data_IF_727058693544
#
_entry.id   IF_727058693544
#
_cell.length_a   1.000
_cell.length_b   1.000
_cell.length_c   1.000
_cell.angle_alpha   90.00
_cell.angle_beta   90.00
_cell.angle_gamma   90.00
#
_symmetry.space_group_name_H-M   'P 1'
#
loop_
_entity.id
_entity.type
_entity.pdbx_description
1 polymer ?
#
# COMPACT_ATOMS: atom_id res chain seq x y z
N UNK A 1 18.47 -7.86 -12.10
CA UNK A 1 16.97 -8.00 -13.13
C UNK A 1 16.10 -7.45 -12.17
N UNK A 2 15.18 -6.78 -12.93
CA UNK A 2 14.01 -6.07 -12.34
C UNK A 2 13.14 -7.30 -11.62
N UNK A 3 12.45 -6.52 -10.55
CA UNK A 3 11.30 -7.21 -10.11
C UNK A 3 10.18 -7.73 -10.94
N UNK A 4 10.06 -8.66 -11.35
CA UNK A 4 9.09 -9.05 -12.16
C UNK A 4 7.50 -8.67 -12.11
N UNK A 5 7.03 -8.40 -10.90
CA UNK A 5 5.77 -7.98 -10.71
C UNK A 5 5.83 -6.13 -10.89
N UNK A 6 6.87 -5.38 -10.69
CA UNK A 6 6.85 -4.41 -10.30
C UNK A 6 8.01 -3.75 -11.89
N UNK A 7 7.09 -2.32 -12.31
CA UNK A 7 7.15 -1.80 -13.27
C UNK A 7 7.29 -0.60 -13.02
N UNK A 8 8.44 0.62 -12.99
CA UNK A 8 8.26 1.80 -12.68
C UNK A 8 7.34 2.02 -11.26
N UNK A 9 7.55 1.11 -10.47
CA UNK A 9 6.56 0.98 -9.09
C UNK A 9 5.27 0.65 -9.56
N UNK A 10 4.62 0.41 -10.86
CA UNK A 10 3.40 0.08 -10.67
C UNK A 10 3.46 -1.66 -10.36
N UNK A 11 2.35 -2.08 -9.72
CA UNK A 11 2.47 -3.43 -9.40
C UNK A 11 1.41 -3.99 -10.65
N UNK A 12 1.92 -5.50 -11.09
CA UNK A 12 1.56 -5.92 -11.81
C UNK A 12 1.15 -7.48 -11.88
N UNK A 13 0.47 -8.13 -11.20
CA UNK A 13 0.16 -9.68 -11.17
C UNK A 13 1.29 -10.12 -12.36
N UNK A 14 0.89 -11.81 -11.86
CA UNK A 14 1.70 -12.91 -13.07
C UNK A 14 0.85 -13.06 -14.05
N UNK A 15 1.31 -12.62 -15.20
CA UNK A 15 0.16 -12.90 -16.25
C UNK A 15 -0.32 -14.56 -16.50
N UNK A 16 -0.11 -14.99 -15.63
CA UNK A 16 -0.96 -16.59 -15.75
C UNK A 16 -1.89 -15.93 -14.95
N UNK A 17 -2.61 -14.93 -14.17
CA UNK A 17 -3.29 -14.87 -13.14
C UNK A 17 -4.53 -13.53 -14.10
N UNK A 18 -4.01 -13.67 -15.00
CA UNK A 18 -4.97 -12.28 -15.64
C UNK A 18 -6.58 -13.22 -15.94
N UNK A 19 -7.38 -12.72 -15.99
CA UNK A 19 -8.69 -13.30 -15.77
C UNK A 19 -9.31 -13.55 -14.21
N UNK A 20 -8.79 -13.75 -13.66
CA UNK A 20 -8.58 -13.82 -12.01
C UNK A 20 -9.37 -12.62 -11.38
N UNK A 21 -10.73 -12.56 -11.08
CA UNK A 21 -11.27 -11.50 -10.33
C UNK A 21 -10.59 -10.94 -9.18
N UNK A 22 -10.86 -10.29 -9.33
CA UNK A 22 -10.33 -9.21 -7.89
C UNK A 22 -9.94 -9.68 -6.74
N UNK A 23 -11.29 -10.31 -6.23
CA UNK A 23 -11.54 -10.98 -5.11
C UNK A 23 -10.21 -12.47 -4.59
N UNK A 24 -10.02 -13.22 -6.10
CA UNK A 24 -9.38 -14.38 -6.42
C UNK A 24 -7.96 -13.79 -6.10
N UNK A 25 -7.64 -12.39 -6.27
CA UNK A 25 -6.04 -11.78 -6.37
C UNK A 25 -5.87 -11.48 -5.14
N UNK A 26 -6.44 -11.70 -4.01
CA UNK A 26 -6.43 -10.90 -2.79
C UNK A 26 -6.59 -12.16 -1.82
N UNK A 27 -5.92 -12.34 -1.32
CA UNK A 27 -6.05 -13.48 0.14
C UNK A 27 -5.89 -13.22 1.26
N UNK A 28 -7.08 -13.68 2.09
CA UNK A 28 -6.44 -13.18 3.91
C UNK A 28 -5.50 -14.41 4.57
N UNK A 29 -4.42 -14.31 5.22
CA UNK A 29 -3.85 -15.45 6.31
C UNK A 29 -5.04 -15.60 7.64
N UNK A 30 -5.52 -16.92 7.81
CA UNK A 30 -6.32 -17.35 8.60
C UNK A 30 -5.37 -17.01 9.80
N UNK A 31 -4.08 -17.40 9.72
CA UNK A 31 -3.51 -17.31 11.12
C UNK A 31 -3.31 -15.75 11.80
N UNK A 32 -2.42 -14.91 10.58
CA UNK A 32 -1.89 -14.03 10.59
C UNK A 32 -3.22 -12.73 10.87
N UNK A 33 -4.44 -12.93 10.40
CA UNK A 33 -5.49 -12.44 9.85
C UNK A 33 -5.47 -11.10 8.51
N UNK A 34 -4.21 -11.11 7.75
CA UNK A 34 -3.71 -9.93 6.91
C UNK A 34 -4.25 -10.14 5.99
N UNK A 35 -4.08 -9.28 4.41
CA UNK A 35 -4.24 -9.07 3.74
C UNK A 35 -2.90 -9.61 2.72
N UNK A 36 -3.25 -10.65 1.59
CA UNK A 36 -1.90 -10.63 1.13
C UNK A 36 -2.09 -10.82 -0.54
N UNK A 37 -1.03 -10.82 -1.86
CA UNK A 37 -1.32 -10.58 -2.81
C UNK A 37 -1.47 -12.21 -3.83
N UNK A 38 -1.98 -12.66 -4.42
CA UNK A 38 -1.78 -13.69 -5.23
C UNK A 38 -0.42 -13.81 -5.68
N UNK A 39 0.07 -15.19 -5.82
CA UNK A 39 1.64 -15.33 -5.86
C UNK A 39 1.78 -16.46 -6.72
N UNK A 40 2.00 -16.73 -7.57
CA UNK A 40 2.03 -17.30 -8.77
C UNK A 40 3.23 -18.67 -8.72
N UNK A 41 4.51 -18.19 -8.43
CA UNK A 41 5.98 -18.53 -7.45
C UNK A 41 4.94 -19.62 -6.44
N UNK A 42 4.72 -19.35 -5.87
CA UNK A 42 3.93 -20.34 -4.70
C UNK A 42 2.84 -20.91 -4.98
N UNK A 43 2.12 -20.65 -5.67
CA UNK A 43 0.75 -21.11 -6.08
C UNK A 43 -0.52 -20.06 -4.87
N UNK A 44 0.04 -19.50 -4.22
CA UNK A 44 -1.35 -19.00 -3.96
C UNK A 44 -1.81 -18.18 -4.28
N UNK A 45 -3.13 -18.49 -4.53
CA UNK A 45 -4.24 -17.71 -5.18
C UNK A 45 -5.58 -17.91 -4.46
N UNK A 46 -6.84 -17.11 -4.56
CA UNK A 46 -7.73 -16.82 -3.42
C UNK A 46 -9.05 -18.14 -3.34
N UNK A 47 -9.38 -18.10 -2.55
CA UNK A 47 -10.41 -18.86 -2.80
C UNK A 47 -9.87 -20.46 -1.81
N UNK A 48 -10.81 -21.25 -2.19
CA UNK A 48 -9.91 -23.13 -1.96
C UNK A 48 -8.99 -23.51 -2.84
N UNK A 49 -8.47 -22.68 -3.91
CA UNK A 49 -8.23 -23.31 -4.56
C UNK A 49 -5.82 -22.80 -4.51
N UNK A 50 -5.97 -22.33 -2.75
CA UNK A 50 -4.21 -22.01 -2.33
C UNK A 50 -4.33 -23.83 -2.37
N UNK A 51 -3.61 -24.94 -3.63
CA UNK A 51 -2.19 -25.72 -3.41
C UNK A 51 -0.86 -25.38 -3.42
N UNK A 52 -0.17 -26.22 -2.70
CA UNK A 52 -0.55 -27.82 -2.19
C UNK A 52 -1.03 -27.46 -0.61
N UNK A 53 -0.34 -26.47 0.17
CA UNK A 53 -0.22 -26.46 1.34
C UNK A 53 -1.56 -25.23 2.09
N UNK A 54 -2.48 -25.06 1.73
CA UNK A 54 -3.47 -24.17 2.30
C UNK A 54 -2.52 -22.67 2.96
N UNK A 55 -1.58 -22.45 2.67
CA UNK A 55 -0.40 -21.23 3.89
C UNK A 55 -0.33 -20.47 2.43
N UNK A 56 -0.78 -18.81 3.07
CA UNK A 56 -1.04 -18.09 1.75
C UNK A 56 0.07 -17.49 2.20
N UNK A 57 0.60 -17.12 0.43
CA UNK A 57 1.97 -16.53 0.50
C UNK A 57 1.91 -15.15 0.86
N UNK A 58 3.13 -15.21 2.19
CA UNK A 58 3.07 -13.31 2.56
C UNK A 58 4.34 -12.92 1.56
N UNK A 59 4.85 -13.33 0.19
CA UNK A 59 4.90 -12.42 -0.51
C UNK A 59 4.93 -10.84 -1.20
N UNK A 60 3.66 -11.00 -1.06
CA UNK A 60 2.75 -9.46 -1.64
C UNK A 60 1.83 -9.56 -0.71
N UNK A 61 2.39 -8.21 0.24
CA UNK A 61 1.86 -7.36 1.56
C UNK A 61 1.13 -6.54 1.65
N UNK A 62 -0.42 -6.50 1.11
CA UNK A 62 -1.23 -5.26 1.03
C UNK A 62 -1.16 -4.48 2.10
N UNK A 63 -1.55 -2.90 1.71
CA UNK A 63 -2.27 -2.28 2.55
C UNK A 63 -3.10 -1.35 1.34
N UNK A 64 -4.54 -1.43 2.08
CA UNK A 64 -5.74 -0.48 1.25
C UNK A 64 -5.55 0.57 1.93
N UNK A 65 -5.53 1.62 1.15
CA UNK A 65 -5.33 2.91 1.34
C UNK A 65 -6.66 3.70 1.26
N UNK A 66 -7.27 4.69 1.75
CA UNK A 66 -7.89 6.00 1.18
C UNK A 66 -7.81 7.26 1.92
N UNK A 67 -8.09 8.17 1.42
CA UNK A 67 -8.01 9.97 1.93
C UNK A 67 -9.73 10.15 1.88
N UNK A 68 -10.07 10.46 2.80
CA UNK A 68 -11.20 11.63 2.67
C UNK A 68 -11.08 13.22 3.18
N UNK A 69 -11.68 14.32 2.73
CA UNK A 69 -11.73 15.83 3.39
C UNK A 69 -13.30 16.19 3.28
N UNK A 70 -13.81 15.75 4.59
CA UNK A 70 -14.64 16.56 4.86
C UNK A 70 -14.78 18.67 4.36
N UNK A 71 -15.69 18.67 3.91
CA UNK A 71 -15.57 20.79 3.38
C UNK A 71 -14.54 20.82 2.64
N UNK A 72 -13.83 19.91 1.63
CA UNK A 72 -12.86 20.47 0.88
C UNK A 72 -12.79 21.30 0.18
N UNK A 73 -11.30 21.86 0.45
CA UNK A 73 -11.16 23.28 0.13
C UNK A 73 -11.84 24.48 0.70
N UNK A 74 -12.17 24.59 2.00
CA UNK A 74 -12.85 25.62 2.72
C UNK A 74 -12.52 25.58 4.12
N UNK A 75 -11.62 26.74 4.88
CA UNK A 75 -11.39 26.99 6.22
C UNK A 75 -11.43 25.78 7.18
N UNK A 76 -12.46 25.38 7.12
CA UNK A 76 -13.15 24.40 8.27
C UNK A 76 -12.90 22.77 7.37
N UNK A 77 -12.06 22.87 6.56
CA UNK A 77 -11.98 21.40 6.18
C UNK A 77 -11.15 20.55 6.94
N UNK A 78 -11.69 19.30 7.00
CA UNK A 78 -11.23 17.84 7.88
C UNK A 78 -10.99 16.91 7.09
N UNK A 79 -9.48 16.54 6.92
CA UNK A 79 -9.26 15.05 6.64
C UNK A 79 -8.88 14.31 7.35
N UNK A 80 -9.05 13.24 6.67
CA UNK A 80 -9.20 12.01 7.45
C UNK A 80 -8.60 10.38 6.84
N UNK A 81 -7.64 9.72 7.18
CA UNK A 81 -6.79 8.93 6.72
C UNK A 81 -7.83 7.35 6.72
N UNK A 82 -8.16 6.63 5.82
CA UNK A 82 -8.21 5.20 6.05
C UNK A 82 -7.28 4.48 5.40
N UNK A 83 -6.78 3.15 6.42
CA UNK A 83 -5.55 2.37 6.13
C UNK A 83 -6.43 0.86 6.99
N UNK A 84 -5.78 0.18 6.24
CA UNK A 84 -6.22 -1.63 6.35
C UNK A 84 -5.43 -2.75 5.95
N UNK A 85 -4.84 -3.21 6.54
CA UNK A 85 -3.79 -4.36 6.02
C UNK A 85 -4.48 -5.99 6.24
N UNK A 86 -5.99 -5.73 6.84
CA UNK A 86 -6.35 -7.31 7.17
C UNK A 86 -7.71 -6.63 7.68
N UNK A 87 -8.46 -7.81 8.43
CA UNK A 87 -9.90 -7.61 8.33
C UNK A 87 -10.40 -7.41 9.85
N UNK A 88 -9.10 -7.87 10.36
CA UNK A 88 -9.57 -7.77 12.47
C UNK A 88 -9.11 -6.07 12.18
N UNK A 89 -9.84 -5.31 13.70
CA UNK A 89 -9.60 -4.41 13.97
C UNK A 89 -8.59 -3.89 14.66
N UNK A 90 -7.42 -4.58 14.60
CA UNK A 90 -6.29 -4.29 15.15
C UNK A 90 -5.61 -4.05 13.86
N UNK A 91 -5.91 -4.33 12.87
CA UNK A 91 -5.42 -4.13 11.48
C UNK A 91 -5.86 -2.63 10.38
N UNK A 92 -6.97 -2.21 11.40
CA UNK A 92 -7.64 -1.26 10.31
C UNK A 92 -7.43 0.17 11.40
N UNK A 93 -6.99 1.26 10.56
CA UNK A 93 -6.89 2.72 11.08
C UNK A 93 -7.40 3.49 10.55
N UNK A 94 -8.18 4.26 11.07
CA UNK A 94 -8.84 5.69 10.38
C UNK A 94 -8.44 6.90 11.52
N UNK A 95 -7.48 7.22 10.83
CA UNK A 95 -6.48 8.70 11.26
C UNK A 95 -6.92 9.82 10.78
N UNK A 96 -7.14 11.01 12.07
CA UNK A 96 -7.66 12.37 11.32
C UNK A 96 -6.29 12.88 11.51
N UNK A 97 -6.10 13.85 10.28
CA UNK A 97 -5.11 14.76 9.69
C UNK A 97 -4.98 15.84 10.66
N UNK A 98 -3.80 16.09 11.44
CA UNK A 98 -3.33 17.33 12.14
C UNK A 98 -2.56 17.75 11.74
N UNK A 99 -1.68 18.82 12.00
CA UNK A 99 -0.20 19.55 11.88
C UNK A 99 0.36 19.03 11.86
N UNK A 100 0.82 18.18 13.08
CA UNK A 100 1.98 17.11 12.89
C UNK A 100 2.18 16.15 11.41
N UNK A 101 0.70 15.88 11.30
CA UNK A 101 0.57 14.70 10.25
C UNK A 101 1.31 15.44 8.74
N UNK A 102 0.56 16.76 8.55
CA UNK A 102 0.52 17.71 7.30
C UNK A 102 0.55 19.63 7.76
N UNK A 103 2.04 19.91 7.87
CA UNK A 103 2.21 20.87 8.72
C UNK A 103 1.89 22.23 7.57
N UNK A 104 1.01 22.99 7.87
CA UNK A 104 0.33 23.91 7.02
C UNK A 104 0.03 23.81 5.65
N UNK A 105 -0.18 22.43 5.61
CA UNK A 105 -0.51 22.09 4.49
C UNK A 105 -2.08 22.01 4.43
N UNK A 106 -2.95 22.54 3.43
CA UNK A 106 -4.87 22.79 3.04
C UNK A 106 -5.16 21.21 3.09
N UNK A 107 -6.27 20.78 3.76
CA UNK A 107 -6.68 20.12 3.87
C UNK A 107 -7.62 19.64 2.69
N UNK A 108 -7.44 18.73 1.84
CA UNK A 108 -7.95 18.56 0.29
C UNK A 108 -8.08 16.92 0.39
N UNK A 109 -8.80 16.39 -0.41
CA UNK A 109 -9.11 14.91 -1.10
C UNK A 109 -7.44 14.42 -1.25
N UNK A 110 -7.16 15.20 -2.11
CA UNK A 110 -5.35 14.73 -2.61
C UNK A 110 -4.23 14.75 -2.09
N UNK A 111 -4.26 15.60 -1.19
CA UNK A 111 -3.33 15.48 0.10
C UNK A 111 -3.46 14.26 1.15
N UNK A 112 -4.82 14.27 1.73
CA UNK A 112 -5.60 13.04 2.46
C UNK A 112 -5.13 11.48 1.71
N UNK A 113 -4.91 11.89 0.41
CA UNK A 113 -4.39 9.98 -0.34
C UNK A 113 -3.17 10.11 -0.27
N UNK A 114 -2.54 11.17 -0.10
CA UNK A 114 -1.22 10.53 -0.53
C UNK A 114 -0.63 10.49 1.18
N UNK A 115 -0.78 11.60 1.79
CA UNK A 115 -0.48 10.85 3.48
C UNK A 115 -0.96 9.31 3.94
N UNK A 116 -2.65 8.90 3.18
CA UNK A 116 -2.87 7.84 3.50
C UNK A 116 -1.70 6.81 2.91
N UNK A 117 -1.26 6.97 1.94
CA UNK A 117 -0.19 5.86 1.11
C UNK A 117 1.00 5.98 1.79
N UNK A 118 1.58 7.08 2.60
CA UNK A 118 2.62 7.36 2.82
C UNK A 118 2.70 6.47 4.38
N UNK A 119 1.69 7.09 5.39
CA UNK A 119 1.19 6.25 6.56
C UNK A 119 0.79 5.14 6.66
N UNK A 120 0.33 4.24 5.64
CA UNK A 120 0.17 3.07 5.41
C UNK A 120 1.55 2.07 5.13
N UNK A 121 2.54 2.53 4.33
CA UNK A 121 3.59 2.04 4.06
C UNK A 121 4.54 1.83 5.34
N UNK A 122 4.43 2.95 6.18
CA UNK A 122 4.64 2.96 7.90
C UNK A 122 4.49 1.88 8.53
N UNK A 123 3.02 1.95 8.59
CA UNK A 123 2.19 1.22 9.34
C UNK A 123 2.88 -0.20 9.22
N UNK A 124 2.36 -0.59 7.71
CA UNK A 124 2.81 -2.10 7.12
C UNK A 124 4.24 -2.60 7.68
N UNK A 125 5.21 -1.53 7.51
CA UNK A 125 6.68 -1.62 8.02
C UNK A 125 6.62 -2.01 9.28
N UNK A 126 5.64 -0.93 10.17
CA UNK A 126 5.96 -1.30 11.55
C UNK A 126 5.25 -2.64 12.21
N UNK A 127 4.44 -2.89 11.70
CA UNK A 127 3.95 -4.18 12.03
C UNK A 127 4.52 -5.58 11.49
N UNK A 128 5.26 -5.51 10.72
CA UNK A 128 6.23 -6.51 10.15
C UNK A 128 7.61 -6.40 11.12
N UNK A 129 7.81 -5.60 11.28
CA UNK A 129 8.98 -5.00 12.25
C UNK A 129 8.66 -5.62 13.35
N UNK A 130 7.71 -5.33 14.51
CA UNK A 130 6.97 -6.05 14.95
C UNK A 130 7.23 -7.42 15.34
N UNK A 131 6.46 -7.65 14.06
CA UNK A 131 6.58 -9.63 14.27
C UNK A 131 8.09 -10.18 14.01
N UNK A 132 8.91 -9.61 13.16
CA UNK A 132 10.10 -10.34 13.02
C UNK A 132 10.73 -10.25 14.47
N UNK A 133 10.20 -9.24 15.18
CA UNK A 133 10.90 -9.22 17.08
C UNK A 133 10.71 -10.32 17.78
N UNK A 134 9.09 -10.20 17.79
CA UNK A 134 8.23 -11.28 18.27
C UNK A 134 9.10 -13.56 17.70
N UNK A 135 8.92 -13.28 16.21
CA UNK A 135 9.74 -14.34 15.92
C UNK A 135 11.25 -14.86 16.55
N UNK A 136 11.86 -13.44 16.35
CA UNK A 136 13.08 -13.65 17.27
C UNK A 136 13.17 -13.55 18.68
N UNK A 137 11.85 -13.23 19.55
CA UNK A 137 11.91 -13.73 20.90
C UNK A 137 11.58 -15.19 20.89
N UNK A 138 11.39 -15.67 20.16
CA UNK A 138 10.75 -17.08 20.13
C UNK A 138 9.07 -16.92 20.81
N UNK A 139 8.71 -16.00 20.65
CA UNK A 139 7.38 -15.50 20.99
C UNK A 139 5.84 -15.31 19.87
N UNK A 140 6.82 -15.45 18.52
CA UNK A 140 5.78 -16.26 17.50
C UNK A 140 5.33 -17.39 17.31
N UNK A 141 4.57 -17.34 15.83
CA UNK A 141 3.85 -19.13 15.80
C UNK A 141 4.65 -19.73 14.45
N UNK A 142 5.65 -18.88 14.43
CA UNK A 142 6.88 -19.28 13.17
C UNK A 142 6.09 -18.88 11.76
N UNK A 143 5.31 -18.14 11.78
CA UNK A 143 4.21 -18.27 10.34
C UNK A 143 4.76 -17.05 9.51
N UNK A 144 5.22 -15.99 10.13
CA UNK A 144 6.01 -15.03 9.54
C UNK A 144 7.35 -15.21 9.38
N UNK A 145 8.10 -16.45 9.27
CA UNK A 145 9.36 -16.66 8.91
C UNK A 145 9.12 -16.69 7.13
N UNK A 146 10.56 -15.86 6.80
CA UNK A 146 10.44 -15.69 5.11
C UNK A 146 10.52 -17.67 4.99
N UNK A 147 9.61 -18.24 3.46
CA UNK A 147 9.60 -19.02 3.60
C UNK A 147 11.14 -19.37 3.09
N UNK A 148 11.66 -20.64 3.74
CA UNK A 148 12.82 -20.88 3.04
C UNK A 148 13.43 -22.12 2.07
N UNK A 149 12.48 -21.23 0.82
CA UNK A 149 11.88 -21.87 0.01
C UNK A 149 13.12 -21.61 -0.81
N UNK A 150 14.11 -22.28 -1.64
CA UNK A 150 15.52 -21.85 -2.43
C UNK A 150 14.95 -21.11 -3.98
N UNK A 151 13.88 -20.51 -3.85
CA UNK A 151 12.74 -19.89 -4.89
C UNK A 151 12.68 -18.62 -4.83
N UNK A 152 13.39 -18.17 -3.71
CA UNK A 152 12.73 -16.29 -3.46
C UNK A 152 14.15 -15.70 -3.35
N UNK A 153 14.36 -15.51 -5.10
CA UNK A 153 15.07 -14.42 -4.90
C UNK A 153 14.59 -13.02 -4.99
N UNK A 154 13.89 -12.80 -4.23
CA UNK A 154 13.18 -11.65 -4.40
C UNK A 154 12.54 -11.36 -2.68
N UNK A 155 13.04 -10.51 -1.99
CA UNK A 155 12.78 -9.93 -0.48
C UNK A 155 10.99 -9.90 -0.71
N UNK A 156 10.37 -9.46 0.23
CA UNK A 156 9.09 -9.33 0.44
C UNK A 156 8.95 -8.10 -0.64
N UNK A 157 7.31 -7.88 -0.99
CA UNK A 157 7.10 -6.50 -1.47
C UNK A 157 5.92 -6.02 -1.05
N UNK A 158 5.94 -5.02 -0.71
CA UNK A 158 4.59 -4.28 -0.33
C UNK A 158 3.82 -3.31 -1.13
N UNK A 159 2.62 -3.70 -1.79
CA UNK A 159 1.70 -3.09 -2.49
C UNK A 159 0.82 -2.32 -2.27
N UNK A 160 0.64 -1.22 -2.13
CA UNK A 160 -0.10 -0.06 -1.75
C UNK A 160 -1.31 0.33 -2.65
N UNK A 161 -2.67 -0.64 -2.15
CA UNK A 161 -3.52 -0.33 -2.96
C UNK A 161 -4.55 0.48 -2.81
N UNK A 162 -5.00 1.40 -3.63
CA UNK A 162 -6.17 2.33 -3.81
C UNK A 162 -6.77 2.57 -4.92
N UNK A 163 -7.71 3.46 -4.69
CA UNK A 163 -8.86 3.62 -6.42
C UNK A 163 -8.31 4.92 -6.76
N UNK A 164 -7.90 5.64 -6.43
CA UNK A 164 -6.99 6.68 -6.30
C UNK A 164 -5.93 7.06 -7.71
N UNK A 165 -6.27 7.42 -8.51
CA UNK A 165 -5.77 7.14 -9.86
C UNK A 165 -4.34 8.54 -9.74
N UNK A 166 -4.80 9.48 -8.46
CA UNK A 166 -3.62 10.66 -8.64
C UNK A 166 -2.68 10.25 -7.63
N UNK A 167 -3.22 8.98 -7.06
CA UNK A 167 -1.68 8.49 -5.97
C UNK A 167 -1.13 7.73 -6.99
N UNK A 168 -1.78 6.65 -7.42
CA UNK A 168 -0.96 5.51 -8.24
C UNK A 168 -0.06 6.20 -9.53
N UNK A 169 -0.83 6.82 -10.62
CA UNK A 169 -0.50 7.56 -11.55
C UNK A 169 0.53 8.81 -10.94
N UNK A 170 0.33 9.15 -9.99
CA UNK A 170 1.44 10.06 -9.86
C UNK A 170 3.10 9.70 -9.25
N UNK A 171 2.94 8.43 -9.18
CA UNK A 171 3.96 8.15 -8.21
C UNK A 171 4.89 7.26 -9.58
N UNK A 172 3.68 6.56 -10.44
CA UNK A 172 4.39 5.60 -11.13
C UNK A 172 4.65 6.35 -12.46
N UNK A 173 3.82 7.30 -12.93
CA UNK A 173 4.03 7.57 -14.08
C UNK A 173 4.81 9.34 -14.18
N UNK A 174 3.91 10.45 -13.03
CA UNK A 174 4.08 11.57 -13.47
C UNK A 174 5.22 11.75 -12.61
N UNK A 175 5.60 11.48 -11.49
CA UNK A 175 6.95 11.62 -10.55
C UNK A 175 8.23 11.62 -11.52
N UNK A 176 8.34 10.35 -11.93
CA UNK A 176 9.41 10.07 -12.74
C UNK A 176 9.64 11.08 -13.86
N UNK A 177 8.40 11.34 -14.83
CA UNK A 177 8.38 12.47 -15.25
C UNK A 177 8.50 13.86 -15.21
N UNK A 178 7.94 14.34 -13.91
CA UNK A 178 8.78 15.36 -13.57
C UNK A 178 9.76 15.63 -13.25
N UNK A 179 10.53 14.65 -12.43
CA UNK A 179 11.99 14.79 -12.22
C UNK A 179 12.82 14.93 -13.18
N UNK A 180 12.39 14.65 -14.66
CA UNK A 180 13.41 14.93 -15.86
C UNK A 180 13.06 16.33 -16.32
N UNK A 181 11.97 16.76 -16.11
CA UNK A 181 11.27 18.14 -16.21
C UNK A 181 11.46 19.25 -15.54
N UNK A 182 12.37 19.59 -14.76
CA UNK A 182 12.71 20.35 -13.59
C UNK A 182 11.37 20.26 -12.92
N UNK A 183 10.98 19.20 -12.22
CA UNK A 183 9.69 19.41 -11.60
C UNK A 183 8.76 20.12 -11.62
N UNK A 184 8.44 19.98 -13.24
CA UNK A 184 6.93 20.28 -14.16
C UNK A 184 6.31 19.55 -14.72
N UNK A 185 5.01 20.04 -14.54
CA UNK A 185 3.98 19.41 -15.44
C UNK A 185 3.93 19.67 -17.04
N UNK A 186 3.00 18.91 -17.01
CA UNK A 186 2.62 19.02 -19.11
C UNK A 186 2.60 20.59 -19.26
N UNK A 187 1.99 21.45 -18.00
CA UNK A 187 1.30 22.88 -18.35
C UNK A 187 2.58 23.82 -18.09
N UNK A 188 3.74 23.44 -17.43
CA UNK A 188 4.80 24.00 -17.24
C UNK A 188 4.98 24.40 -15.72
N UNK A 189 4.27 24.20 -15.35
CA UNK A 189 3.44 24.73 -14.03
C UNK A 189 4.28 23.69 -12.38
N UNK A 190 4.81 23.99 -11.82
CA UNK A 190 4.99 23.05 -11.07
C UNK A 190 4.12 22.70 -9.87
N UNK A 191 4.07 20.97 -9.90
CA UNK A 191 2.91 20.15 -9.29
C UNK A 191 2.85 20.61 -8.20
N UNK A 192 1.14 20.63 -7.74
CA UNK A 192 0.43 21.40 -6.29
C UNK A 192 0.97 20.75 -5.06
N UNK A 193 0.88 19.23 -5.28
CA UNK A 193 1.09 18.41 -4.08
C UNK A 193 2.55 17.79 -4.32
N UNK A 194 3.75 18.20 -4.53
CA UNK A 194 5.25 17.75 -5.22
C UNK A 194 5.91 17.45 -3.60
N UNK A 195 5.47 18.17 -2.89
CA UNK A 195 5.92 17.48 -1.18
C UNK A 195 5.55 16.67 -1.06
N UNK A 196 4.35 16.52 -1.04
CA UNK A 196 3.86 14.84 -0.61
C UNK A 196 4.31 13.77 -1.18
N UNK A 197 4.65 14.17 -2.84
CA UNK A 197 4.85 13.23 -3.67
C UNK A 197 6.56 12.57 -3.40
N UNK A 198 6.76 13.84 -3.12
CA UNK A 198 8.73 13.48 -2.98
C UNK A 198 8.80 12.77 -1.37
N UNK A 199 8.05 12.69 -0.62
CA UNK A 199 8.00 11.92 0.98
C UNK A 199 7.49 10.85 0.47
N UNK A 200 6.70 10.92 -0.24
CA UNK A 200 6.31 8.90 -0.22
C UNK A 200 7.38 8.38 -0.96
N UNK A 201 7.88 9.04 -2.16
CA UNK A 201 9.17 8.34 -3.17
C UNK A 201 10.50 8.31 -1.56
N UNK A 202 10.58 9.28 -0.84
CA UNK A 202 11.38 8.98 0.16
C UNK A 202 11.38 7.96 0.98
N UNK A 203 9.72 7.44 1.89
CA UNK A 203 9.44 6.13 2.31
C UNK A 203 9.60 4.93 1.67
N UNK A 204 9.16 4.96 0.23
CA UNK A 204 9.52 3.98 -0.13
C UNK A 204 11.19 3.60 -0.65
N UNK A 205 11.97 4.78 -1.27
CA UNK A 205 13.01 4.49 -1.40
C UNK A 205 13.83 4.08 0.15
N UNK A 206 13.73 4.61 1.07
CA UNK A 206 13.73 3.56 2.16
C UNK A 206 14.02 2.36 2.18
N UNK A 207 12.53 2.00 2.52
CA UNK A 207 11.97 0.53 2.33
C UNK A 207 12.96 -0.13 1.45
N UNK A 208 12.93 0.50 0.20
CA UNK A 208 13.92 -0.44 -0.58
C UNK A 208 15.18 -0.45 -0.33
N UNK A 209 15.84 0.14 0.52
CA UNK A 209 17.35 -0.03 1.01
C UNK A 209 17.17 -0.83 2.19
N UNK A 210 16.13 -1.01 2.83
CA UNK A 210 16.23 -2.26 3.42
C UNK A 210 15.35 -3.84 2.94
N UNK A 211 15.94 -3.71 1.73
CA UNK A 211 15.22 -5.19 0.82
C UNK A 211 13.82 -5.24 0.91
N UNK A 212 13.02 -4.98 0.71
CA UNK A 212 11.82 -4.78 0.45
C UNK A 212 11.33 -3.87 -1.02
N UNK A 213 10.63 -4.76 -1.61
CA UNK A 213 9.92 -3.86 -2.64
C UNK A 213 8.83 -3.46 -2.59
N UNK A 214 8.72 -1.85 -3.29
CA UNK A 214 7.33 -1.65 -3.33
C UNK A 214 6.77 -1.55 -4.15
N UNK A 215 5.31 -1.64 -4.72
CA UNK A 215 4.56 -1.53 -5.47
C UNK A 215 3.58 -0.96 -5.39
N UNK A 216 2.15 -0.04 -6.57
CA UNK A 216 1.38 0.74 -6.19
C UNK A 216 0.29 0.14 -7.49
N UNK A 217 -0.46 -0.29 -6.44
CA UNK A 217 -2.04 -0.77 -7.56
C UNK A 217 -2.83 -0.28 -7.46
N UNK A 218 -3.52 0.24 -9.07
CA UNK A 218 -4.95 0.70 -9.02
C UNK A 218 -5.97 -0.16 -9.14
N UNK A 219 -7.07 0.40 -8.07
CA UNK A 219 -8.48 -0.63 -7.93
C UNK A 219 -9.38 0.22 -8.54
N UNK A 220 -11.25 -0.73 -8.47
CA UNK A 220 -11.59 0.05 -8.64
C UNK A 220 -12.35 -0.03 -7.11
N UNK A 221 -13.17 1.41 -6.99
CA UNK A 221 -13.77 1.90 -5.88
C UNK A 221 -14.43 0.54 -5.54
N UNK A 222 -15.46 0.29 -5.69
CA UNK A 222 -16.20 -1.09 -5.26
C UNK A 222 -15.21 -1.74 -4.40
N UNK A 223 -13.88 -1.89 -4.69
CA UNK A 223 -13.53 -2.78 -3.81
C UNK A 223 -12.57 -2.22 -2.73
N UNK A 224 -12.55 -1.02 -2.33
CA UNK A 224 -11.86 -0.21 -1.55
C UNK A 224 -12.70 0.17 -0.41
N UNK A 225 -14.00 -0.21 -0.26
CA UNK A 225 -14.64 0.25 0.65
C UNK A 225 -14.42 0.34 1.71
N UNK A 226 -13.85 -0.42 2.24
CA UNK A 226 -13.24 -0.87 3.81
C UNK A 226 -12.14 0.84 4.41
N UNK A 227 -11.02 0.92 3.45
CA UNK A 227 -10.45 2.10 3.48
C UNK A 227 -11.62 3.30 3.62
N UNK A 228 -12.07 3.45 2.35
CA UNK A 228 -13.06 4.98 2.04
C UNK A 228 -14.02 5.20 3.36
N UNK A 229 -14.59 4.12 4.15
CA UNK A 229 -15.38 4.00 5.57
C UNK A 229 -14.32 4.61 6.30
N UNK A 230 -13.08 4.42 6.76
CA UNK A 230 -12.63 4.50 7.85
C UNK A 230 -11.61 5.61 7.44
N UNK A 231 -11.58 6.23 6.33
CA UNK A 231 -11.38 7.81 5.59
C UNK A 231 -12.16 8.42 6.16
N UNK A 232 -13.65 8.73 5.82
CA UNK A 232 -14.97 9.09 6.33
C UNK A 232 -15.09 9.32 7.83
N UNK A 233 -15.03 8.08 8.26
CA UNK A 233 -15.18 8.43 10.15
C UNK A 233 -13.75 9.13 10.39
N UNK A 234 -12.71 9.54 9.81
CA UNK A 234 -12.07 10.64 10.66
C UNK A 234 -11.89 11.83 10.15
N UNK A 235 -13.17 12.09 9.32
CA UNK A 235 -13.28 13.61 8.84
C UNK A 235 -14.48 14.53 9.34
N UNK A 236 -14.48 13.51 10.60
CA UNK A 236 -15.81 14.27 11.57
C UNK A 236 -15.38 15.36 12.59
#
# INVERSE_FOLDING_TARGET
MGHPNIEQRKFNFCPSLAGLDLENLINQCLECTRFFGACCLHQSYGGDLAVPNKDVCHHFQIVFIDGACSNNGREDAKAGLGITIGDDESYCWSIAVNDAADPNGPRTNQRAELLAAIEGLQLLANVNRLNAIHEAMGMGDEHHKPARRNTDEFGPTYVVVADSEYVVKGITEWLPTWRVRDWRTAAGKRPTNLDLFLKLDEVTMSLEKDGITVGFWHIPRAYNHKADRLAKLATV
#
